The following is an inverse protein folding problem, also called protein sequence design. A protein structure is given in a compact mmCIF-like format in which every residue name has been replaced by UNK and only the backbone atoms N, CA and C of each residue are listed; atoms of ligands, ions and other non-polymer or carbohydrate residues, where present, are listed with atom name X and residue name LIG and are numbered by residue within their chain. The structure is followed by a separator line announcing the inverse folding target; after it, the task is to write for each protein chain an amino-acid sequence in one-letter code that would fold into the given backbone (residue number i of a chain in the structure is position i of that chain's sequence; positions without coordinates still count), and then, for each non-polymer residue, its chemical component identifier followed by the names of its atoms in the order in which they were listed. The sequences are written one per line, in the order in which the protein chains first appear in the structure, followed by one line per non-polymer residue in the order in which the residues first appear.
data_IF_600118329783
#
_entry.id   IF_600118329783
#
_cell.length_a   1.000
_cell.length_b   1.000
_cell.length_c   1.000
_cell.angle_alpha   90.00
_cell.angle_beta   90.00
_cell.angle_gamma   90.00
#
_symmetry.space_group_name_H-M   'P 1'
#
loop_
_entity.id
_entity.type
_entity.pdbx_description
1 polymer ?
#
# COMPACT_ATOMS: atom_id res chain seq x y z
N UNK A 1 -4.85 9.92 3.29
CA UNK A 1 -4.23 8.80 4.29
C UNK A 1 -3.55 7.59 4.09
N UNK A 2 -2.98 7.07 5.02
CA UNK A 2 -2.11 6.09 4.77
C UNK A 2 -2.33 4.64 5.23
N UNK A 3 -2.24 4.21 3.92
CA UNK A 3 -2.27 2.15 4.14
C UNK A 3 -1.06 1.58 4.28
N UNK A 4 -1.24 0.79 5.29
CA UNK A 4 0.39 -0.54 4.96
C UNK A 4 -0.84 -1.71 4.73
N UNK A 5 0.46 -2.86 4.90
CA UNK A 5 -0.20 -4.37 4.28
C UNK A 5 -0.01 -4.90 5.99
N UNK A 6 -1.27 -5.59 6.37
CA UNK A 6 -1.51 -6.10 7.38
C UNK A 6 -0.38 -7.70 7.68
N UNK A 7 -0.46 -8.24 6.43
CA UNK A 7 0.53 -9.34 6.60
C UNK A 7 1.74 -9.96 6.28
N UNK A 8 2.10 -8.50 5.94
CA UNK A 8 3.61 -8.10 5.37
C UNK A 8 4.70 -7.42 7.10
N UNK A 9 3.72 -6.67 7.74
CA UNK A 9 4.14 -6.55 9.28
C UNK A 9 5.40 -7.50 9.94
N UNK A 10 4.60 -8.26 10.41
CA UNK A 10 4.84 -8.91 11.52
C UNK A 10 6.44 -10.08 11.16
N UNK A 11 6.34 -10.68 10.16
CA UNK A 11 7.14 -11.29 9.10
C UNK A 11 7.42 -10.88 7.58
N UNK A 12 8.72 -10.16 7.16
CA UNK A 12 8.80 -9.71 5.85
C UNK A 12 8.86 -11.30 5.07
N UNK A 13 9.40 -12.16 5.97
CA UNK A 13 9.16 -13.59 4.76
C UNK A 13 8.18 -14.62 4.96
N UNK A 14 7.21 -13.88 4.59
CA UNK A 14 5.70 -15.01 4.98
C UNK A 14 5.61 -15.97 4.52
N UNK A 15 4.97 -17.44 5.26
CA UNK A 15 4.91 -18.35 4.38
C UNK A 15 4.02 -18.91 3.11
N UNK A 16 2.76 -17.73 3.10
CA UNK A 16 2.43 -17.52 2.39
C UNK A 16 1.98 -16.08 1.49
N UNK A 17 1.80 -15.91 0.55
CA UNK A 17 2.27 -14.96 -0.26
C UNK A 17 0.98 -14.27 -0.90
N UNK A 18 0.09 -13.44 -0.40
CA UNK A 18 -0.95 -12.61 -0.61
C UNK A 18 -0.71 -11.40 -1.86
N UNK A 19 -1.00 -11.45 -2.59
CA UNK A 19 -0.81 -10.13 -3.67
C UNK A 19 -1.62 -8.84 -3.41
N UNK A 20 -1.01 -7.89 -2.79
CA UNK A 20 -2.40 -6.52 -1.95
C UNK A 20 -2.57 -5.86 -3.52
N UNK A 21 -3.75 -5.89 -3.86
CA UNK A 21 -3.99 -4.78 -5.08
C UNK A 21 -4.73 -3.88 -4.29
N UNK A 22 -4.94 -2.57 -4.40
CA UNK A 22 -6.17 -1.87 -4.38
C UNK A 22 -6.87 -1.59 -5.46
N UNK A 23 -8.28 -1.22 -5.04
CA UNK A 23 -8.88 -0.99 -6.80
C UNK A 23 -8.99 0.74 -6.89
N UNK A 24 -7.97 0.82 -8.25
CA UNK A 24 -7.78 1.95 -8.60
C UNK A 24 -9.30 3.14 -8.77
N UNK A 25 -9.99 2.55 -9.10
CA UNK A 25 -11.70 3.21 -9.51
C UNK A 25 -11.94 3.84 -7.74
N UNK A 26 -11.25 3.46 -6.49
CA UNK A 26 -11.74 3.52 -5.49
C UNK A 26 -10.52 4.71 -4.94
N UNK A 27 -9.62 4.62 -5.46
CA UNK A 27 -7.90 4.94 -4.49
C UNK A 27 -7.58 5.66 -5.80
N UNK A 28 -6.38 6.60 -5.44
CA UNK A 28 -5.53 7.15 -6.31
C UNK A 28 -4.15 7.35 -5.06
N UNK A 29 -3.75 7.07 -6.02
CA UNK A 29 -1.86 6.93 -5.68
C UNK A 29 -1.30 8.02 -5.96
N UNK A 30 -0.30 9.01 -4.49
CA UNK A 30 0.67 9.62 -4.95
C UNK A 30 1.44 9.35 -5.70
N UNK A 31 2.23 10.72 -6.81
CA UNK A 31 3.16 10.47 -7.38
C UNK A 31 4.39 9.67 -7.12
N UNK A 32 4.29 9.92 -5.42
CA UNK A 32 5.31 9.37 -4.36
C UNK A 32 5.47 8.17 -4.42
N UNK A 33 4.49 7.43 -4.63
CA UNK A 33 4.53 5.87 -4.41
C UNK A 33 4.89 5.22 -5.35
N UNK A 34 5.84 4.10 -5.09
CA UNK A 34 6.01 2.91 -6.10
C UNK A 34 6.27 1.83 -5.80
N UNK A 35 6.02 1.11 -6.74
CA UNK A 35 5.96 -0.45 -6.75
C UNK A 35 7.31 -1.25 -6.44
N UNK A 36 7.65 -1.72 -5.44
CA UNK A 36 8.40 -2.31 -5.31
C UNK A 36 8.19 -3.94 -6.01
N UNK A 37 8.84 -4.75 -6.69
CA UNK A 37 8.73 -6.22 -6.54
C UNK A 37 9.63 -7.13 -5.30
N UNK A 38 9.71 -7.86 -4.61
CA UNK A 38 10.12 -8.44 -3.80
C UNK A 38 9.95 -10.25 -4.30
N UNK A 39 11.43 -10.47 -4.31
CA UNK A 39 11.34 -12.08 -4.88
C UNK A 39 12.17 -12.69 -3.74
N UNK A 40 11.84 -13.77 -3.69
CA UNK A 40 11.72 -15.04 -2.85
C UNK A 40 12.57 -16.22 -3.06
N UNK A 41 13.44 -16.78 -2.58
CA UNK A 41 14.33 -18.15 -3.32
C UNK A 41 14.92 -18.00 -4.53
N UNK A 42 15.67 -16.96 -4.91
CA UNK A 42 16.37 -17.05 -6.36
C UNK A 42 17.64 -17.78 -6.13
N UNK A 43 18.48 -17.97 -7.13
CA UNK A 43 19.52 -18.96 -7.43
C UNK A 43 20.64 -17.93 -7.44
N UNK A 44 20.75 -16.84 -6.57
CA UNK A 44 21.37 -15.67 -7.05
C UNK A 44 22.77 -15.51 -5.89
N UNK A 45 24.49 -16.38 -6.61
CA UNK A 45 25.21 -15.94 -6.18
C UNK A 45 25.72 -14.19 -6.51
N UNK A 46 25.47 -13.12 -5.71
CA UNK A 46 26.35 -11.91 -5.74
C UNK A 46 25.82 -10.94 -7.17
N UNK A 47 25.55 -11.10 -8.29
CA UNK A 47 24.48 -10.29 -9.08
C UNK A 47 23.62 -9.04 -8.92
N UNK A 48 23.21 -8.97 -7.54
CA UNK A 48 22.27 -8.10 -6.96
C UNK A 48 23.04 -7.36 -5.63
N UNK A 49 22.99 -6.20 -5.34
CA UNK A 49 23.54 -4.94 -4.80
C UNK A 49 23.16 -5.79 -3.41
N UNK A 50 24.11 -6.39 -2.15
CA UNK A 50 23.85 -6.47 -0.97
C UNK A 50 23.14 -5.14 -0.21
N UNK A 51 23.05 -3.73 -0.70
CA UNK A 51 21.75 -2.90 -0.21
C UNK A 51 20.34 -3.70 -0.62
N UNK A 52 20.09 -4.38 -1.63
CA UNK A 52 18.52 -4.87 -2.17
C UNK A 52 18.51 -6.23 -1.23
N UNK A 53 19.26 -6.79 -0.85
CA UNK A 53 18.60 -7.95 0.03
C UNK A 53 18.47 -7.93 1.31
N UNK A 54 17.40 -8.48 1.95
CA UNK A 54 17.33 -8.96 3.70
C UNK A 54 17.36 -10.65 3.72
N UNK A 55 17.42 -10.95 5.09
CA UNK A 55 17.80 -11.92 5.64
C UNK A 55 16.53 -13.00 5.98
N UNK A 56 15.88 -14.08 5.42
CA UNK A 56 14.42 -14.29 6.03
C UNK A 56 14.88 -15.47 6.71
N UNK A 57 16.15 -15.78 7.07
CA UNK A 57 16.17 -16.66 7.78
C UNK A 57 16.08 -18.05 7.85
N UNK A 58 14.82 -18.53 7.07
CA UNK A 58 14.26 -19.97 6.48
C UNK A 58 15.12 -20.11 5.20
N UNK A 59 15.94 -21.77 5.01
CA UNK A 59 16.23 -21.97 3.80
C UNK A 59 14.77 -22.37 2.67
N UNK A 60 15.07 -21.73 1.59
CA UNK A 60 14.58 -21.94 0.80
C UNK A 60 14.33 -22.76 0.12
N UNK A 61 13.65 -23.64 -0.69
CA UNK A 61 13.98 -24.94 -1.80
C UNK A 61 15.31 -24.85 -2.27
N UNK A 62 16.03 -23.61 -2.36
CA UNK A 62 17.01 -23.24 -3.20
C UNK A 62 18.23 -22.91 -2.18
N UNK A 63 18.54 -23.35 -0.78
CA UNK A 63 19.65 -22.93 -0.09
C UNK A 63 19.65 -21.44 0.27
N UNK A 64 19.22 -21.01 -0.18
CA UNK A 64 18.96 -19.11 0.20
C UNK A 64 18.42 -18.72 0.95
N UNK A 65 18.90 -17.84 1.71
CA UNK A 65 17.70 -17.32 2.65
C UNK A 65 17.53 -15.98 2.58
N UNK A 66 18.06 -15.43 1.68
CA UNK A 66 17.92 -14.10 1.37
C UNK A 66 16.58 -13.75 0.15
N UNK A 67 16.02 -12.77 0.44
CA UNK A 67 15.19 -12.11 -0.42
C UNK A 67 15.38 -10.91 -0.60
N UNK A 68 15.22 -10.18 -2.22
CA UNK A 68 15.63 -9.28 -2.71
C UNK A 68 14.54 -8.41 -3.17
N UNK A 69 15.06 -7.19 -2.90
CA UNK A 69 13.34 -5.87 -3.71
C UNK A 69 14.10 -4.98 -4.03
N UNK A 70 13.79 -4.96 -5.48
CA UNK A 70 13.94 -4.27 -6.87
C UNK A 70 12.81 -3.28 -7.04
N UNK A 71 13.14 -2.05 -7.55
CA UNK A 71 12.15 -1.50 -8.51
C UNK A 71 12.12 -1.72 -9.77
N UNK A 72 11.27 -1.51 -10.70
CA UNK A 72 10.83 -1.87 -11.92
C UNK A 72 12.01 -1.50 -12.54
N UNK A 73 13.33 -0.44 -12.62
CA UNK A 73 14.42 -0.41 -13.46
C UNK A 73 15.26 -1.43 -12.83
N UNK A 74 15.37 -1.88 -12.13
CA UNK A 74 16.09 -2.97 -11.77
C UNK A 74 16.08 -4.11 -12.15
N UNK A 75 14.34 -4.53 -11.96
CA UNK A 75 14.06 -5.85 -12.47
C UNK A 75 14.37 -6.22 -13.70
N UNK A 76 14.13 -5.24 -14.56
CA UNK A 76 14.28 -4.85 -15.92
C UNK A 76 15.90 -5.13 -16.10
N UNK A 77 16.70 -5.08 -15.17
CA UNK A 77 18.34 -4.96 -15.45
C UNK A 77 18.22 -6.35 -15.40
N UNK A 78 17.92 -6.95 -14.36
CA UNK A 78 18.33 -8.34 -14.13
C UNK A 78 16.72 -9.77 -14.57
N UNK A 79 16.55 -9.36 -15.50
CA UNK A 79 15.06 -10.56 -15.87
C UNK A 79 15.60 -11.73 -15.96
N UNK A 80 17.05 -12.05 -16.16
CA UNK A 80 17.30 -13.25 -16.23
C UNK A 80 17.66 -13.93 -15.27
N UNK A 81 17.77 -13.45 -14.47
CA UNK A 81 18.50 -13.98 -13.20
C UNK A 81 16.99 -14.05 -11.89
N UNK A 82 16.25 -13.00 -12.49
CA UNK A 82 14.73 -12.80 -11.26
C UNK A 82 13.79 -14.24 -11.97
N UNK A 83 14.10 -15.00 -12.78
CA UNK A 83 12.93 -15.79 -13.95
C UNK A 83 13.45 -16.68 -13.13
N UNK A 84 14.62 -17.02 -12.50
CA UNK A 84 14.29 -18.28 -11.62
C UNK A 84 14.20 -18.81 -9.97
N UNK A 85 13.65 -17.54 -9.73
CA UNK A 85 12.95 -17.14 -8.24
C UNK A 85 11.62 -17.95 -8.06
N UNK A 86 11.74 -18.54 -7.12
CA UNK A 86 10.77 -19.52 -6.44
C UNK A 86 9.35 -18.59 -6.78
N UNK A 87 9.18 -17.57 -5.97
CA UNK A 87 7.93 -16.64 -6.47
C UNK A 87 8.61 -15.27 -6.06
N UNK A 88 7.16 -14.01 -6.11
CA UNK A 88 8.01 -12.36 -6.03
C UNK A 88 5.90 -11.91 -5.55
N UNK A 89 6.38 -10.79 -4.85
CA UNK A 89 5.11 -10.08 -4.49
C UNK A 89 5.30 -8.59 -4.54
N UNK A 90 4.35 -7.65 -5.38
CA UNK A 90 4.50 -6.55 -5.25
C UNK A 90 3.80 -5.60 -4.22
N UNK A 91 5.13 -5.01 -3.67
CA UNK A 91 4.67 -3.54 -2.75
C UNK A 91 4.72 -2.57 -2.92
N UNK A 92 3.79 -1.67 -2.71
CA UNK A 92 3.77 -0.36 -2.86
C UNK A 92 4.49 0.30 -1.66
N UNK A 93 5.36 1.18 -1.98
CA UNK A 93 5.99 2.21 -1.11
C UNK A 93 6.13 3.68 -1.22
N UNK A 94 6.38 4.61 -0.36
CA UNK A 94 6.50 5.74 -0.48
C UNK A 94 8.15 5.65 -0.79
N UNK A 95 8.72 6.68 -2.19
CA UNK A 95 9.85 6.54 -2.60
C UNK A 95 11.18 7.14 -1.58
N UNK A 96 10.37 8.03 -0.60
CA UNK A 96 11.42 8.07 0.64
C UNK A 96 11.74 6.77 1.13
N UNK A 97 10.99 6.06 1.70
CA UNK A 97 11.27 5.03 2.20
C UNK A 97 12.26 3.90 1.73
N UNK A 98 11.61 4.14 0.30
CA UNK A 98 13.03 3.07 -0.51
C UNK A 98 14.23 3.78 -0.60
N UNK A 99 14.12 5.22 -0.65
CA UNK A 99 15.51 5.64 -0.38
C UNK A 99 15.82 5.52 0.79
N UNK A 100 15.77 4.83 1.85
CA UNK A 100 16.28 5.20 3.46
C UNK A 100 16.78 3.34 3.24
N UNK A 101 15.88 2.73 2.46
CA UNK A 101 16.09 1.37 2.95
C UNK A 101 17.91 0.74 2.34
N UNK A 102 18.52 1.92 1.65
CA UNK A 102 19.87 2.12 0.77
C UNK A 102 20.42 2.02 2.32
N UNK A 103 20.38 2.90 3.10
CA UNK A 103 21.37 3.53 4.33
C UNK A 103 20.95 2.13 5.23
N UNK A 104 19.64 1.68 5.63
CA UNK A 104 19.84 0.65 6.41
C UNK A 104 18.39 -0.55 6.08
N UNK A 105 19.28 -1.39 4.94
CA UNK A 105 18.82 -2.60 4.03
C UNK A 105 18.21 -3.52 5.19
N UNK A 106 18.85 -3.66 6.50
CA UNK A 106 17.51 -4.60 7.47
C UNK A 106 16.91 -4.30 7.85
N UNK A 107 16.06 -2.70 7.75
CA UNK A 107 14.96 -2.26 8.57
C UNK A 107 13.88 -2.23 7.62
N UNK A 108 13.54 -3.28 6.29
CA UNK A 108 12.97 -3.70 5.66
C UNK A 108 11.13 -3.65 6.29
N UNK A 109 11.26 -3.95 7.58
CA UNK A 109 10.33 -3.64 8.32
C UNK A 109 9.63 -2.71 8.87
N UNK A 110 10.46 -1.47 8.94
CA UNK A 110 10.13 -0.20 9.81
C UNK A 110 9.69 0.72 7.98
N UNK A 111 10.45 0.21 7.25
CA UNK A 111 9.88 0.79 6.06
C UNK A 111 8.85 0.47 5.61
N UNK A 112 8.30 -0.64 5.28
CA UNK A 112 6.89 -1.23 5.16
C UNK A 112 5.74 -0.82 5.94
N UNK A 113 6.09 -0.78 7.51
CA UNK A 113 5.13 -0.33 8.08
C UNK A 113 4.57 1.40 8.37
N UNK A 114 5.85 2.24 7.81
CA UNK A 114 5.36 3.57 7.80
C UNK A 114 4.02 3.46 6.41
N UNK A 115 3.86 2.55 5.58
CA UNK A 115 3.08 2.62 4.63
C UNK A 115 3.07 3.75 3.02
N UNK A 116 1.94 4.01 2.33
CA UNK A 116 2.07 4.47 1.90
C UNK A 116 0.58 5.41 1.54
N UNK A 117 1.15 6.55 1.22
CA UNK A 117 -0.29 7.52 0.79
C UNK A 117 -1.50 7.23 -0.01
N UNK A 118 -2.34 6.94 -0.06
CA UNK A 118 -3.69 7.32 -0.95
C UNK A 118 -4.54 8.24 -0.29
N UNK A 119 -5.47 8.53 -1.80
CA UNK A 119 -6.55 9.65 -1.34
C UNK A 119 -7.75 8.35 -1.90
N UNK A 120 -8.78 8.48 -1.24
CA UNK A 120 -10.04 7.79 -1.34
C UNK A 120 -10.86 8.51 -2.17
N UNK A 121 -11.43 8.48 -3.44
CA UNK A 121 -11.68 9.00 -4.54
C UNK A 121 -13.49 9.02 -4.26
N UNK A 122 -14.20 7.75 -3.55
CA UNK A 122 -15.38 7.59 -3.63
C UNK A 122 -16.03 8.30 -2.58
N UNK A 123 -17.05 9.13 -3.17
CA UNK A 123 -17.86 10.15 -2.41
C UNK A 123 -16.97 11.38 -2.11
N UNK A 124 -16.25 11.62 -2.57
CA UNK A 124 -15.25 12.72 -2.61
C UNK A 124 -15.96 14.00 -2.65
N UNK A 125 -16.99 14.36 -4.07
CA UNK A 125 -17.57 15.31 -4.31
C UNK A 125 -18.37 15.11 -3.22
N UNK A 126 -19.23 14.18 -2.94
CA UNK A 126 -20.69 14.62 -1.92
C UNK A 126 -20.04 14.82 -0.75
N UNK A 127 -18.85 14.38 -0.13
CA UNK A 127 -18.15 14.83 1.04
C UNK A 127 -17.80 15.94 1.55
N UNK A 128 -17.24 16.57 0.35
CA UNK A 128 -17.32 17.97 0.11
C UNK A 128 -17.79 18.86 -0.01
N UNK A 129 -19.47 19.05 -0.94
CA UNK A 129 -20.39 19.04 -0.67
C UNK A 129 -20.94 19.08 0.70
N UNK A 130 -20.74 18.30 1.26
CA UNK A 130 -21.26 17.64 3.17
C UNK A 130 -20.45 18.74 3.49
N UNK A 131 -19.26 18.84 3.93
CA UNK A 131 -18.62 19.44 4.70
C UNK A 131 -18.86 20.96 4.39
N UNK A 132 -18.63 21.75 3.71
CA UNK A 132 -19.01 22.37 2.88
C UNK A 132 -20.72 23.27 3.84
N UNK A 133 -21.31 22.36 3.61
CA UNK A 133 -22.63 22.82 4.53
C UNK A 133 -22.69 22.59 6.02
N UNK A 134 -21.28 22.19 6.31
CA UNK A 134 -21.06 22.44 7.78
C UNK A 134 -21.84 20.44 8.69
N UNK A 135 -21.58 20.05 7.85
CA UNK A 135 -21.73 18.35 8.21
C UNK A 135 -20.46 17.43 8.12
N UNK A 136 -20.66 16.09 8.51
CA UNK A 136 -19.84 15.27 8.68
C UNK A 136 -19.84 13.95 7.66
N UNK A 137 -18.55 13.75 6.83
CA UNK A 137 -18.82 12.73 5.84
C UNK A 137 -18.93 11.36 6.53
N UNK A 138 -19.89 10.45 6.54
CA UNK A 138 -19.53 9.29 6.77
C UNK A 138 -20.65 7.82 5.89
N UNK A 139 -21.14 7.08 6.22
CA UNK A 139 -21.60 6.22 5.85
C UNK A 139 -22.70 5.23 6.42
N UNK A 140 -23.66 5.14 5.78
CA UNK A 140 -24.78 4.01 6.66
C UNK A 140 -24.08 2.90 6.69
N UNK A 141 -24.19 2.32 8.34
CA UNK A 141 -23.69 1.24 8.96
C UNK A 141 -24.22 -0.39 8.31
N UNK A 142 -25.22 -0.13 8.03
CA UNK A 142 -25.62 -1.17 7.34
C UNK A 142 -25.71 -1.30 5.26
N UNK A 143 -25.88 -0.74 5.01
CA UNK A 143 -26.09 -0.58 3.59
C UNK A 143 -24.64 0.23 2.97
N UNK A 144 -23.78 1.00 3.85
CA UNK A 144 -22.35 0.95 3.26
C UNK A 144 -22.42 2.31 2.61
N UNK A 145 -23.73 3.05 2.15
CA UNK A 145 -23.93 4.02 1.26
C UNK A 145 -23.53 5.59 1.85
N UNK A 146 -22.83 6.17 1.23
CA UNK A 146 -22.63 7.40 1.92
C UNK A 146 -23.68 8.16 2.18
N UNK A 147 -23.53 8.92 3.64
CA UNK A 147 -23.86 10.27 4.49
C UNK A 147 -23.68 10.77 4.63
N UNK A 148 -24.75 11.85 4.79
CA UNK A 148 -23.54 13.34 5.10
C UNK A 148 -24.54 13.75 6.84
N UNK A 149 -23.66 13.44 7.95
CA UNK A 149 -23.97 14.07 9.34
C UNK A 149 -23.97 15.53 9.88
N UNK A 150 -25.28 15.93 9.37
CA UNK A 150 -25.54 16.71 10.11
C UNK A 150 -26.01 17.30 11.38
N UNK A 151 -25.89 18.58 11.80
CA UNK A 151 -26.18 18.40 13.37
C UNK A 151 -27.77 18.49 13.66
N UNK A 152 -28.51 18.58 13.05
CA UNK A 152 -29.96 17.58 13.18
C UNK A 152 -30.35 16.37 12.97
N UNK A 153 -30.17 16.19 11.59
CA UNK A 153 -30.27 15.03 11.19
C UNK A 153 -29.33 14.30 9.85
N UNK A 154 -29.55 12.80 9.64
CA UNK A 154 -28.51 12.34 8.48
C UNK A 154 -29.18 12.96 6.91
N UNK A 155 -28.54 13.21 6.22
CA UNK A 155 -28.72 14.12 4.85
C UNK A 155 -27.83 12.93 3.70
N UNK A 156 -28.73 13.24 2.59
CA UNK A 156 -27.88 11.96 1.67
C UNK A 156 -27.15 13.15 1.09
N UNK A 157 -26.68 14.34 1.05
CA UNK A 157 -25.60 14.81 0.15
C UNK A 157 -24.82 16.34 0.93
N UNK A 158 -25.78 16.85 1.74
CA UNK A 158 -25.26 18.13 2.14
C UNK A 158 -26.70 18.80 3.23
N UNK A 159 -25.77 19.46 4.49
CA UNK A 159 -26.94 19.80 5.37
C UNK A 159 -27.65 21.00 4.87
N UNK A 160 -28.72 21.11 4.36
CA UNK A 160 -29.59 21.36 3.30
C UNK A 160 -30.42 22.18 4.96
N UNK A 161 -30.49 23.41 5.31
CA UNK A 161 -31.84 23.77 6.49
C UNK A 161 -32.81 23.81 5.71
N UNK A 162 -33.70 22.79 6.18
CA UNK A 162 -35.34 22.88 5.71
C UNK A 162 -35.87 24.65 6.04
N UNK A 163 -35.41 25.23 5.30
CA UNK A 163 -36.90 26.54 5.82
C UNK A 163 -37.80 26.45 5.52
N UNK A 164 -38.69 25.53 6.68
CA UNK A 164 -39.65 26.04 6.84
C UNK A 164 -40.54 27.35 6.73
N UNK A 165 -40.62 27.37 5.29
CA UNK A 165 -41.45 28.66 4.87
C UNK A 165 -43.00 28.71 5.68
N UNK A 166 -43.12 29.48 6.88
CA UNK A 166 -44.03 29.44 7.65
C UNK A 166 -45.34 30.30 6.83
#
# INVERSE_FOLDING_TARGET
MTIAPVDTWEDPCPQQFHNISLNHNLFDFAATIRNLTIFYGCPLEDDIPFQHRFNCGTTTSNGNTYAYYLDESLSRLHRSELTDCDTSIIVPVNQSEFDELWNEPDNIVGAWNKGFEVMYQKDMISCLACRNSGGVCGSNSSSLDFLCFCPDHPCSKSCVVSVLTS
#
